data_IF_436751450397
#
_entry.id   IF_436751450397
#
_cell.length_a   1.000
_cell.length_b   1.000
_cell.length_c   1.000
_cell.angle_alpha   90.00
_cell.angle_beta   90.00
_cell.angle_gamma   90.00
#
_symmetry.space_group_name_H-M   'P 1'
#
loop_
_entity.id
_entity.type
_entity.pdbx_description
1 polymer ?
#
# COMPACT_ATOMS: atom_id res chain seq x y z
N UNK A 1 19.85 -21.38 -4.44
CA UNK A 1 20.30 -21.39 -2.71
C UNK A 1 18.75 -20.71 -2.79
N UNK A 2 17.94 -21.79 -2.01
CA UNK A 2 16.43 -21.35 -1.85
C UNK A 2 16.10 -20.71 -0.89
N UNK A 3 14.85 -20.13 -1.00
CA UNK A 3 14.23 -19.27 0.10
C UNK A 3 14.39 -17.85 -0.45
N UNK A 4 13.51 -17.00 -0.61
CA UNK A 4 13.71 -15.31 -0.75
C UNK A 4 13.14 -14.63 0.41
N UNK A 5 12.54 -16.17 1.47
CA UNK A 5 11.99 -15.03 2.52
C UNK A 5 13.42 -14.78 4.13
N UNK A 6 13.40 -13.69 4.35
CA UNK A 6 14.05 -12.69 4.94
C UNK A 6 12.98 -13.52 6.55
N UNK A 7 14.65 -14.53 6.90
CA UNK A 7 14.04 -15.32 8.34
C UNK A 7 13.73 -14.49 9.45
N UNK A 8 14.26 -13.67 9.99
CA UNK A 8 13.92 -13.32 11.05
C UNK A 8 13.94 -11.16 10.31
N UNK A 9 12.40 -11.35 10.38
CA UNK A 9 12.02 -10.08 10.17
C UNK A 9 11.88 -8.88 11.74
N UNK A 10 13.01 -7.38 11.21
CA UNK A 10 12.88 -6.68 12.81
C UNK A 10 10.83 -6.61 13.37
N UNK A 11 10.12 -6.57 12.48
CA UNK A 11 9.07 -6.26 12.80
C UNK A 11 7.91 -7.52 12.36
N UNK A 12 6.63 -7.04 13.09
CA UNK A 12 5.63 -8.11 12.41
C UNK A 12 5.22 -7.68 10.91
N UNK A 13 5.35 -6.06 10.47
CA UNK A 13 5.02 -5.42 9.43
C UNK A 13 6.14 -3.92 9.53
N UNK A 14 5.95 -3.62 8.34
CA UNK A 14 7.03 -1.92 8.00
C UNK A 14 5.88 -1.49 8.39
N UNK A 15 4.30 -1.23 7.72
CA UNK A 15 3.65 -0.50 7.75
C UNK A 15 2.13 -1.32 7.46
N UNK A 16 1.13 -0.50 8.16
CA UNK A 16 -0.23 -0.54 7.75
C UNK A 16 -0.62 0.98 8.03
N UNK A 17 -1.99 0.64 6.81
CA UNK A 17 -2.59 1.45 6.15
C UNK A 17 -3.82 1.46 5.92
N UNK A 18 -5.11 2.27 5.70
CA UNK A 18 -6.19 1.99 5.16
C UNK A 18 -6.54 3.04 4.05
N UNK A 19 -6.50 2.72 2.53
CA UNK A 19 -6.55 3.27 1.78
C UNK A 19 -7.99 3.61 1.58
N UNK A 20 -8.43 4.47 0.87
CA UNK A 20 -9.85 4.63 0.44
C UNK A 20 -9.88 4.93 -1.29
N UNK A 21 -10.84 4.06 -1.76
CA UNK A 21 -10.82 3.71 -2.93
C UNK A 21 -11.13 5.24 -3.62
N UNK A 22 -10.20 5.10 -5.02
CA UNK A 22 -10.01 6.77 -5.63
C UNK A 22 -11.40 7.08 -6.05
N UNK A 23 -11.90 7.82 -6.81
CA UNK A 23 -12.94 8.13 -7.86
C UNK A 23 -12.22 7.86 -9.09
N UNK A 24 -11.15 7.80 -9.56
CA UNK A 24 -10.58 8.21 -10.99
C UNK A 24 -9.15 7.33 -10.68
N UNK A 25 -8.82 6.74 -12.18
CA UNK A 25 -7.59 6.04 -12.33
C UNK A 25 -6.20 6.82 -12.17
N UNK A 26 -6.64 8.28 -12.62
CA UNK A 26 -5.63 9.18 -12.70
C UNK A 26 -5.08 9.45 -10.95
N UNK A 27 -5.79 9.22 -10.33
CA UNK A 27 -6.18 9.52 -8.70
C UNK A 27 -5.34 8.53 -7.88
N UNK A 28 -4.40 9.27 -7.19
CA UNK A 28 -3.41 8.37 -6.15
C UNK A 28 -4.91 7.68 -4.66
N UNK A 29 -4.68 7.00 -4.44
CA UNK A 29 -5.59 6.39 -3.48
C UNK A 29 -5.32 6.79 -1.89
N UNK A 30 -6.41 7.45 -1.46
CA UNK A 30 -5.92 8.07 0.06
C UNK A 30 -5.63 7.64 0.73
N UNK A 31 -4.71 7.89 1.52
CA UNK A 31 -4.47 6.99 2.91
C UNK A 31 -5.26 8.11 3.97
N UNK A 32 -6.62 7.06 4.04
CA UNK A 32 -7.47 7.52 5.64
C UNK A 32 -6.99 7.53 6.75
N UNK A 33 -6.28 6.03 7.29
CA UNK A 33 -4.92 6.18 8.87
C UNK A 33 -3.76 5.34 7.98
N UNK A 34 -2.77 5.76 8.94
CA UNK A 34 -1.99 4.91 9.06
C UNK A 34 -1.02 4.83 10.30
N UNK A 35 -0.06 3.51 10.71
CA UNK A 35 0.56 3.26 11.83
C UNK A 35 1.89 2.89 11.10
N UNK A 36 2.71 3.13 11.94
CA UNK A 36 2.80 3.63 12.14
C UNK A 36 3.02 5.44 12.10
N UNK A 37 2.69 6.60 12.81
CA UNK A 37 2.60 7.62 11.96
C UNK A 37 4.03 8.71 11.74
N UNK A 38 4.71 7.99 11.87
CA UNK A 38 6.13 8.98 11.71
C UNK A 38 6.77 7.74 10.35
N UNK A 39 5.73 6.52 10.16
CA UNK A 39 6.15 5.97 8.47
C UNK A 39 6.44 6.99 7.31
N UNK A 40 7.41 7.69 6.93
CA UNK A 40 7.37 8.51 5.59
C UNK A 40 8.32 7.63 4.56
N UNK A 41 8.45 6.60 4.15
CA UNK A 41 8.88 6.00 2.61
C UNK A 41 8.01 6.63 1.44
N UNK A 42 8.06 7.30 1.04
CA UNK A 42 7.57 7.95 0.20
C UNK A 42 6.91 7.18 -1.06
N UNK A 43 7.99 6.03 -1.93
CA UNK A 43 8.15 5.50 -3.08
C UNK A 43 6.76 4.53 -2.26
N UNK A 44 6.82 3.95 -1.37
CA UNK A 44 5.94 3.24 -0.97
C UNK A 44 4.67 3.61 -0.37
N UNK A 45 4.73 4.52 -0.29
CA UNK A 45 3.30 5.47 0.48
C UNK A 45 2.56 5.91 -0.83
N UNK A 46 3.45 5.75 -2.20
CA UNK A 46 2.29 5.96 -3.37
C UNK A 46 2.43 4.64 -4.01
N UNK A 47 3.24 4.00 -4.00
CA UNK A 47 2.87 2.61 -4.79
C UNK A 47 2.13 1.46 -4.02
N UNK A 48 2.45 1.35 -2.60
CA UNK A 48 1.44 0.19 -2.52
C UNK A 48 0.21 0.47 -2.24
N UNK A 49 -0.92 1.74 -1.83
CA UNK A 49 -1.97 2.39 -1.86
C UNK A 49 -2.69 1.70 -3.45
N UNK A 50 -2.01 2.13 -4.21
CA UNK A 50 -2.50 1.49 -6.24
C UNK A 50 -2.49 -0.39 -6.18
N UNK A 51 -1.60 -0.57 -5.25
CA UNK A 51 -2.55 -2.02 -5.28
C UNK A 51 -3.33 -2.86 -4.44
N UNK A 52 -3.88 -1.95 -3.49
CA UNK A 52 -5.27 -1.91 -3.01
C UNK A 52 -6.35 -2.10 -3.62
N UNK A 53 -6.07 -1.10 -5.17
CA UNK A 53 -6.67 -1.10 -5.78
C UNK A 53 -6.24 -1.55 -7.51
N UNK A 54 -6.12 -3.09 -7.69
CA UNK A 54 -5.52 -3.34 -8.91
C UNK A 54 -6.07 -3.95 -10.05
N UNK A 55 -7.64 -2.93 -10.13
CA UNK A 55 -8.16 -3.01 -10.71
C UNK A 55 -8.76 -1.98 -11.51
N UNK A 56 -9.37 -1.71 -12.47
CA UNK A 56 -10.17 -0.38 -13.53
C UNK A 56 -10.95 -0.37 -12.95
N UNK A 57 -10.58 1.05 -11.87
CA UNK A 57 -12.03 1.73 -11.47
C UNK A 57 -13.43 2.18 -12.35
N UNK A 58 -12.63 2.77 -13.47
CA UNK A 58 -13.54 3.20 -14.28
C UNK A 58 -14.33 2.06 -15.11
N UNK A 59 -14.09 1.14 -14.88
CA UNK A 59 -14.66 -0.10 -15.41
C UNK A 59 -15.39 -1.12 -14.48
N UNK A 60 -16.12 -1.11 -13.66
CA UNK A 60 -16.49 -1.94 -12.93
C UNK A 60 -17.45 -3.34 -13.55
N UNK A 61 -17.65 -4.44 -12.96
CA UNK A 61 -17.94 -5.29 -13.63
C UNK A 61 -19.09 -5.58 -14.28
#
# INVERSE_FOLDING_TARGET
MGSTETRHPPAMFDWFFEAGCPNSLEEDPPILRQFPPDFQEQEAMQMVPRFCFPFDIERPP
#
